data_IF_320910019218
#
_entry.id   IF_320910019218
#
_cell.length_a   1.000
_cell.length_b   1.000
_cell.length_c   1.000
_cell.angle_alpha   90.00
_cell.angle_beta   90.00
_cell.angle_gamma   90.00
#
_symmetry.space_group_name_H-M   'P 1'
#
loop_
_entity.id
_entity.type
_entity.pdbx_description
1 polymer ?
#
# COMPACT_ATOMS: atom_id res chain seq x y z
N UNK A 1 -20.99 1.43 8.49
CA UNK A 1 -20.01 0.11 8.62
C UNK A 1 -20.40 -0.48 7.89
N UNK A 2 -19.02 -1.14 7.60
CA UNK A 2 -19.08 -2.39 6.55
C UNK A 2 -18.01 -3.55 7.31
N UNK A 3 -18.94 -4.23 8.18
CA UNK A 3 -18.19 -5.95 8.79
C UNK A 3 -17.39 -6.01 7.71
N UNK A 4 -16.19 -5.89 8.05
CA UNK A 4 -15.19 -7.10 7.49
C UNK A 4 -15.54 -8.59 8.09
N UNK A 5 -16.52 -9.30 7.68
CA UNK A 5 -16.77 -10.92 8.05
C UNK A 5 -15.40 -11.71 8.20
N UNK A 6 -14.96 -11.43 9.02
CA UNK A 6 -13.77 -12.17 9.47
C UNK A 6 -14.47 -13.89 9.36
N UNK A 7 -14.23 -14.51 8.83
CA UNK A 7 -14.83 -15.72 9.10
C UNK A 7 -14.49 -16.50 10.69
N UNK A 8 -15.04 -16.70 10.97
CA UNK A 8 -14.28 -17.53 12.24
C UNK A 8 -13.99 -19.12 11.77
N UNK A 9 -12.81 -19.16 11.82
CA UNK A 9 -12.16 -20.61 11.37
C UNK A 9 -11.84 -21.13 12.24
N UNK A 10 -12.70 -22.41 12.51
CA UNK A 10 -12.76 -23.50 13.76
C UNK A 10 -11.08 -24.39 13.47
N UNK A 11 -10.18 -23.68 14.71
CA UNK A 11 -8.89 -24.36 14.50
C UNK A 11 -8.97 -25.62 14.53
N UNK A 12 -9.68 -26.60 14.55
CA UNK A 12 -9.81 -28.05 14.80
C UNK A 12 -9.85 -28.38 13.43
N UNK A 13 -10.71 -27.67 12.10
CA UNK A 13 -11.16 -28.00 11.16
C UNK A 13 -10.05 -27.58 10.42
N UNK A 14 -8.75 -27.04 10.61
CA UNK A 14 -7.55 -27.09 9.89
C UNK A 14 -6.38 -28.02 9.94
N UNK A 15 -6.50 -28.68 8.82
CA UNK A 15 -5.25 -29.30 8.86
C UNK A 15 -3.87 -29.30 9.32
N UNK A 16 -3.40 -29.87 10.48
CA UNK A 16 -2.16 -29.70 11.16
C UNK A 16 -1.06 -29.22 10.26
N UNK A 17 -0.57 -29.65 8.32
CA UNK A 17 -0.10 -29.34 8.28
C UNK A 17 0.24 -27.93 7.22
N UNK A 18 -1.35 -27.11 6.82
CA UNK A 18 -1.37 -26.09 6.76
C UNK A 18 -1.35 -25.17 8.03
N UNK A 19 -1.58 -25.23 8.96
CA UNK A 19 -1.07 -24.80 10.36
C UNK A 19 0.22 -24.74 10.90
N UNK A 20 1.26 -25.72 10.59
CA UNK A 20 2.76 -25.66 10.66
C UNK A 20 3.30 -25.38 9.16
N UNK A 21 2.55 -24.70 7.90
CA UNK A 21 3.24 -24.50 6.58
C UNK A 21 2.94 -22.55 7.44
N UNK A 22 1.72 -22.28 7.95
CA UNK A 22 1.29 -20.98 8.36
C UNK A 22 2.36 -20.53 9.57
N UNK A 23 2.79 -21.26 10.43
CA UNK A 23 3.92 -21.30 11.35
C UNK A 23 5.68 -21.06 10.89
N UNK A 24 5.58 -21.65 9.80
CA UNK A 24 6.93 -21.54 8.96
C UNK A 24 6.75 -20.25 8.56
N UNK A 25 5.82 -19.58 7.47
CA UNK A 25 5.89 -18.94 6.83
C UNK A 25 5.94 -17.81 7.95
N UNK A 26 5.16 -17.52 8.79
CA UNK A 26 5.30 -16.42 10.27
C UNK A 26 7.02 -16.02 10.60
N UNK A 27 7.35 -17.50 10.90
CA UNK A 27 9.17 -17.32 11.44
C UNK A 27 9.67 -16.65 10.51
N UNK A 28 9.83 -17.32 9.33
CA UNK A 28 11.08 -16.85 8.31
C UNK A 28 10.63 -15.42 7.66
N UNK A 29 9.20 -14.59 8.03
CA UNK A 29 8.97 -13.45 8.02
C UNK A 29 9.21 -12.33 9.32
N UNK A 30 9.23 -13.04 10.37
CA UNK A 30 9.79 -12.27 11.40
C UNK A 30 10.90 -11.89 11.40
N UNK A 31 12.02 -12.68 11.35
CA UNK A 31 13.22 -12.41 11.27
C UNK A 31 13.94 -11.61 9.59
N UNK A 32 13.22 -11.68 8.98
CA UNK A 32 13.56 -10.26 7.99
C UNK A 32 13.33 -8.73 8.34
N UNK A 33 14.38 -8.25 8.10
CA UNK A 33 14.83 -6.75 8.48
C UNK A 33 12.89 -5.98 7.97
N UNK A 34 13.17 -4.58 8.62
CA UNK A 34 11.94 -3.69 8.09
C UNK A 34 12.51 -2.83 6.98
N UNK A 35 11.35 -2.85 6.42
CA UNK A 35 11.83 -2.64 4.89
C UNK A 35 10.65 -1.41 4.51
N UNK A 36 10.73 -0.29 3.80
CA UNK A 36 9.96 1.26 3.78
C UNK A 36 10.55 0.80 1.84
N UNK A 37 9.53 0.45 1.27
CA UNK A 37 9.49 0.38 -0.38
C UNK A 37 8.69 1.45 -0.55
N UNK A 38 9.24 2.26 -2.18
CA UNK A 38 8.17 2.57 -2.75
C UNK A 38 8.20 1.58 -4.26
N UNK A 39 7.02 1.65 -4.77
CA UNK A 39 7.01 0.90 -6.29
C UNK A 39 6.52 2.19 -6.90
N UNK A 40 7.10 2.47 -8.05
CA UNK A 40 7.33 4.01 -8.89
C UNK A 40 6.83 2.59 -10.12
N UNK A 41 6.51 3.19 -11.27
CA UNK A 41 6.43 3.06 -12.70
C UNK A 41 5.14 3.96 -13.38
N UNK A 42 5.13 3.14 -14.91
CA UNK A 42 4.15 4.02 -15.82
C UNK A 42 2.74 3.32 -15.44
N UNK A 43 1.74 3.42 -15.59
CA UNK A 43 -0.08 2.42 -15.58
C UNK A 43 0.24 1.84 -16.46
N UNK A 44 0.38 0.40 -16.08
CA UNK A 44 0.18 -0.89 -17.25
C UNK A 44 1.62 -1.65 -16.14
N UNK A 45 2.41 -1.42 -15.54
CA UNK A 45 3.89 -1.46 -15.20
C UNK A 45 3.62 -2.93 -13.94
N UNK A 46 2.18 -3.41 -13.85
CA UNK A 46 1.60 -4.39 -12.58
C UNK A 46 1.79 -4.60 -11.16
N UNK A 47 2.44 -3.21 -10.62
CA UNK A 47 2.60 -2.81 -9.31
C UNK A 47 1.53 -3.29 -8.74
N UNK A 48 0.56 -2.96 -8.92
CA UNK A 48 -0.85 -3.86 -8.38
C UNK A 48 -0.66 -5.39 -7.92
N UNK A 49 0.02 -5.92 -9.20
CA UNK A 49 -0.19 -7.35 -8.65
C UNK A 49 1.44 -8.33 -7.75
N UNK A 50 3.02 -7.09 -7.71
CA UNK A 50 3.72 -7.17 -7.32
C UNK A 50 3.98 -6.96 -6.18
N UNK A 51 2.53 -5.79 -5.53
CA UNK A 51 2.86 -5.24 -3.74
C UNK A 51 1.87 -6.02 -3.38
N UNK A 52 1.11 -6.99 -3.29
CA UNK A 52 0.23 -8.13 -2.37
C UNK A 52 1.06 -9.04 -2.74
N UNK A 53 1.99 -9.51 -3.35
CA UNK A 53 3.32 -10.91 -3.61
C UNK A 53 4.84 -10.79 -2.62
N UNK A 54 4.89 -9.05 -2.70
CA UNK A 54 5.89 -8.72 -1.75
C UNK A 54 5.32 -8.62 -0.59
N UNK A 55 4.33 -7.88 -0.29
CA UNK A 55 3.25 -7.99 1.07
C UNK A 55 3.11 -9.03 2.01
N UNK A 56 2.70 -9.95 1.19
CA UNK A 56 2.61 -11.48 1.58
C UNK A 56 4.23 -12.30 1.72
N UNK A 57 5.38 -12.22 1.16
CA UNK A 57 6.60 -12.77 1.63
C UNK A 57 7.17 -11.90 2.68
N UNK A 58 6.91 -10.40 2.97
CA UNK A 58 7.31 -10.08 3.66
C UNK A 58 6.73 -8.78 5.08
N UNK A 59 5.35 -9.42 5.06
CA UNK A 59 4.04 -9.01 5.62
C UNK A 59 4.49 -7.67 6.17
N UNK A 60 4.62 -6.80 5.14
CA UNK A 60 4.27 -5.23 5.10
C UNK A 60 2.87 -4.93 4.74
N UNK A 61 2.79 -3.49 5.12
CA UNK A 61 1.68 -3.24 5.06
C UNK A 61 1.66 -2.28 3.48
N UNK A 62 0.57 -2.66 2.69
CA UNK A 62 0.75 -2.18 1.64
C UNK A 62 0.13 -0.90 1.20
N UNK A 63 0.23 -0.14 1.14
CA UNK A 63 -0.41 1.59 1.21
C UNK A 63 -0.82 2.14 -0.71
N UNK A 64 -1.39 1.37 -0.88
CA UNK A 64 -1.84 1.66 -2.35
C UNK A 64 -2.82 3.28 -2.65
N UNK A 65 -2.14 4.51 -2.74
CA UNK A 65 -2.93 5.63 -2.79
C UNK A 65 -4.23 5.54 -3.92
N UNK A 66 -3.85 4.90 -4.92
CA UNK A 66 -5.37 4.63 -5.75
C UNK A 66 -6.34 4.24 -5.28
N UNK A 67 -5.97 2.73 -4.27
CA UNK A 67 -7.21 2.40 -3.79
C UNK A 67 -7.83 3.00 -2.44
N UNK A 68 -6.99 3.56 -1.86
CA UNK A 68 -7.20 4.53 -0.50
C UNK A 68 -8.27 6.28 -0.74
N UNK A 69 -7.39 6.61 -2.27
CA UNK A 69 -8.65 7.11 -3.07
C UNK A 69 -10.11 6.65 -3.30
N UNK A 70 -9.79 5.43 -3.81
CA UNK A 70 -11.05 4.77 -4.39
C UNK A 70 -12.13 4.64 -3.01
N UNK A 71 -11.72 3.97 -1.88
CA UNK A 71 -12.31 4.04 -0.57
C UNK A 71 -12.54 4.77 -0.06
N UNK A 72 -12.04 6.17 0.13
CA UNK A 72 -12.80 7.68 0.15
C UNK A 72 -13.91 8.16 -0.46
N UNK A 73 -13.33 7.74 -1.73
CA UNK A 73 -14.54 7.82 -3.22
C UNK A 73 -15.89 6.98 -2.53
N UNK A 74 -15.54 6.00 -2.03
CA UNK A 74 -16.73 5.07 -1.93
C UNK A 74 -17.79 5.77 -0.75
N UNK A 75 -17.54 6.23 0.61
CA UNK A 75 -17.73 6.73 1.44
C UNK A 75 -18.67 8.24 1.52
N UNK A 76 -18.96 8.87 0.36
CA UNK A 76 -19.64 10.24 -0.38
C UNK A 76 -19.59 11.10 0.26
N UNK A 77 -18.70 11.52 1.55
CA UNK A 77 -18.52 12.38 2.49
C UNK A 77 -17.89 13.40 1.36
N UNK A 78 -17.95 14.64 1.65
CA UNK A 78 -17.62 15.92 0.68
C UNK A 78 -16.33 15.68 -0.14
N UNK A 79 -15.48 14.99 1.05
CA UNK A 79 -14.02 15.35 0.64
C UNK A 79 -13.98 14.22 -0.37
N UNK A 80 -14.82 12.80 -0.36
CA UNK A 80 -14.56 11.71 -1.07
C UNK A 80 -15.32 11.98 -2.62
N UNK A 81 -16.24 13.32 -2.75
CA UNK A 81 -17.06 14.00 -4.16
C UNK A 81 -15.74 14.78 -4.56
N UNK A 82 -15.41 15.32 -4.09
CA UNK A 82 -14.31 16.22 -4.57
C UNK A 82 -13.08 15.40 -5.33
N UNK A 83 -12.73 14.06 -4.79
CA UNK A 83 -11.52 13.48 -4.58
C UNK A 83 -12.52 13.12 -5.95
N UNK A 84 -13.46 12.38 -6.04
CA UNK A 84 -14.27 11.60 -7.32
C UNK A 84 -13.90 12.51 -8.79
N UNK A 85 -14.67 13.79 -8.45
CA UNK A 85 -14.53 14.72 -9.50
C UNK A 85 -13.07 14.84 -9.85
N UNK A 86 -11.94 14.99 -9.23
CA UNK A 86 -10.55 14.88 -9.61
C UNK A 86 -9.97 13.80 -10.44
N UNK A 87 -10.45 12.74 -10.09
CA UNK A 87 -9.79 11.20 -10.60
C UNK A 87 -10.92 11.40 -11.85
N UNK A 88 -12.10 11.88 -12.15
CA UNK A 88 -12.79 11.61 -13.54
C UNK A 88 -12.44 12.13 -14.40
N UNK A 89 -11.84 13.48 -14.15
CA UNK A 89 -10.96 14.22 -14.71
C UNK A 89 -9.77 14.37 -15.03
N UNK A 90 -9.33 12.90 -14.90
CA UNK A 90 -7.68 12.42 -14.94
C UNK A 90 -6.74 13.62 -13.94
N UNK A 91 -6.91 14.62 -13.31
CA UNK A 91 -6.60 15.41 -12.55
C UNK A 91 -6.30 14.84 -11.37
N UNK A 92 -4.76 14.99 -10.47
CA UNK A 92 -4.34 14.57 -9.09
C UNK A 92 -5.54 15.35 -8.10
N UNK A 93 -5.53 14.53 -6.92
CA UNK A 93 -6.08 14.85 -5.94
C UNK A 93 -5.67 15.63 -5.23
N UNK A 94 -5.64 16.44 -4.02
CA UNK A 94 -4.93 17.53 -3.60
C UNK A 94 -4.08 17.16 -2.69
N UNK A 95 -2.28 17.42 -2.84
CA UNK A 95 -1.01 16.68 -2.13
C UNK A 95 -1.25 16.84 -0.57
N UNK A 96 -2.06 18.02 0.40
CA UNK A 96 -2.56 17.53 1.34
C UNK A 96 -3.18 16.49 1.79
N UNK A 97 -4.25 16.42 1.38
CA UNK A 97 -5.42 14.89 1.30
C UNK A 97 -4.55 13.65 1.16
N UNK A 98 -3.67 13.17 0.01
CA UNK A 98 -2.90 12.55 -0.04
C UNK A 98 -1.71 12.43 1.04
N UNK A 99 -1.67 13.24 1.17
CA UNK A 99 -0.33 12.94 2.25
C UNK A 99 -0.81 12.50 3.88
N UNK A 100 -2.25 13.13 4.31
CA UNK A 100 -2.64 12.85 5.27
C UNK A 100 -3.22 11.40 5.86
N UNK A 101 -3.89 11.15 4.21
CA UNK A 101 -4.46 9.12 4.40
C UNK A 101 -3.53 8.59 4.14
N UNK A 102 -2.51 8.94 3.56
CA UNK A 102 -1.06 8.08 3.98
C UNK A 102 -0.45 8.05 5.37
N UNK A 103 -0.45 9.28 6.02
CA UNK A 103 0.17 9.47 7.48
C UNK A 103 -0.55 8.54 8.11
N UNK A 104 -2.18 8.60 8.36
CA UNK A 104 -2.87 8.02 9.02
C UNK A 104 -2.64 6.28 8.82
N UNK A 105 -2.88 5.97 7.63
CA UNK A 105 -2.25 4.33 7.02
C UNK A 105 -0.70 3.94 7.15
N UNK A 106 0.41 4.91 7.57
CA UNK A 106 1.16 4.47 8.14
C UNK A 106 1.59 4.35 9.83
N UNK A 107 0.37 5.29 10.54
CA UNK A 107 0.46 4.97 11.87
C UNK A 107 -0.15 3.69 12.25
N UNK A 108 -0.95 2.77 11.58
CA UNK A 108 -1.28 1.44 11.73
C UNK A 108 -0.31 0.01 12.01
N UNK A 109 -0.74 -0.41 13.64
CA UNK A 109 0.56 -1.34 13.92
C UNK A 109 0.45 -2.18 12.86
N UNK A 110 -0.04 -2.60 11.71
CA UNK A 110 0.25 -3.12 10.47
C UNK A 110 1.36 -2.89 9.87
N UNK A 111 1.55 -1.70 10.17
CA UNK A 111 2.99 -1.06 8.84
C UNK A 111 4.47 -0.36 9.97
N UNK A 112 4.13 -1.48 11.42
CA UNK A 112 5.16 -1.18 11.87
C UNK A 112 6.86 -1.75 11.78
N UNK A 113 6.69 -2.85 10.84
CA UNK A 113 7.35 -3.38 10.16
C UNK A 113 7.73 -3.27 9.26
N UNK A 114 7.13 -2.35 8.54
CA UNK A 114 7.18 -1.32 7.44
C UNK A 114 5.50 -1.41 6.20
N UNK A 115 5.80 -0.56 4.75
CA UNK A 115 5.00 -0.42 4.42
C UNK A 115 5.64 -0.49 2.66
N UNK A 116 4.80 -0.50 1.78
CA UNK A 116 5.17 -0.75 0.15
C UNK A 116 4.15 0.44 -0.22
N UNK A 117 4.62 1.40 -0.76
CA UNK A 117 3.96 2.66 -1.26
C UNK A 117 3.68 2.71 -2.63
N UNK A 118 2.20 2.28 -3.02
CA UNK A 118 2.18 2.39 -4.47
C UNK A 118 1.60 3.84 -5.18
N UNK A 119 2.01 4.51 -5.55
CA UNK A 119 1.69 5.36 -6.91
C UNK A 119 1.68 6.80 -6.30
N UNK A 120 2.83 6.38 -5.23
CA UNK A 120 3.18 8.14 -5.01
C UNK A 120 4.93 8.45 -4.43
N UNK A 121 5.39 9.13 -4.48
CA UNK A 121 4.38 10.67 -5.14
C UNK A 121 4.90 10.88 -6.28
N UNK A 122 3.75 11.53 -6.74
CA UNK A 122 3.17 11.60 -8.44
C UNK A 122 3.81 13.29 -8.59
N UNK A 123 4.26 14.09 -7.66
CA UNK A 123 4.47 15.57 -7.95
C UNK A 123 5.58 15.65 -7.02
N UNK A 124 6.83 16.58 -7.08
CA UNK A 124 7.70 17.49 -6.91
C UNK A 124 7.07 17.74 -5.15
N UNK A 125 6.35 18.23 -5.26
CA UNK A 125 5.40 18.62 -4.10
C UNK A 125 5.27 17.85 -3.18
N UNK A 126 4.45 16.36 -3.24
CA UNK A 126 4.57 15.66 -2.45
C UNK A 126 5.88 14.82 -2.44
N UNK A 127 6.95 14.90 -2.86
CA UNK A 127 8.03 14.31 -2.64
C UNK A 127 8.26 14.64 -1.52
N UNK A 128 8.67 16.50 -1.55
CA UNK A 128 8.89 17.09 -0.32
C UNK A 128 8.58 16.92 0.88
N UNK A 129 7.51 16.64 1.17
CA UNK A 129 6.40 16.39 2.21
C UNK A 129 6.82 14.99 2.39
N UNK A 130 6.80 14.12 1.47
CA UNK A 130 6.59 12.95 1.94
C UNK A 130 8.15 12.26 2.64
N UNK A 131 9.48 13.52 2.47
CA UNK A 131 10.92 13.28 2.45
C UNK A 131 10.66 13.15 4.75
N UNK A 132 10.34 14.10 4.85
CA UNK A 132 10.03 14.55 5.82
C UNK A 132 9.58 12.87 6.74
N UNK A 133 8.93 12.53 6.43
CA UNK A 133 8.02 11.26 6.57
C UNK A 133 8.49 10.15 6.59
N UNK A 134 9.95 9.75 5.75
CA UNK A 134 9.99 8.68 4.95
C UNK A 134 11.84 8.74 4.71
N UNK A 135 12.33 9.47 5.92
CA UNK A 135 13.82 9.16 6.70
C UNK A 135 14.25 8.08 6.05
N UNK A 136 14.39 7.29 5.89
CA UNK A 136 14.46 6.00 6.25
C UNK A 136 14.24 4.69 5.23
N UNK A 137 13.55 5.30 4.12
CA UNK A 137 13.61 4.50 3.03
C UNK A 137 13.98 4.13 1.92
N UNK A 138 14.45 2.83 1.55
CA UNK A 138 14.91 2.64 0.56
C UNK A 138 14.19 2.33 -1.10
N UNK A 139 14.42 2.58 -1.86
CA UNK A 139 13.87 3.26 -3.12
C UNK A 139 14.24 2.04 -4.06
N UNK A 140 12.95 1.38 -4.11
CA UNK A 140 13.69 0.74 -5.76
C UNK A 140 12.54 0.35 -6.73
N UNK A 141 13.88 0.88 -7.75
CA UNK A 141 13.57 1.32 -9.29
C UNK A 141 13.70 -0.24 -10.33
N UNK A 142 11.94 0.13 -10.55
CA UNK A 142 11.82 -1.28 -12.07
C UNK A 142 12.06 -0.40 -13.06
N UNK A 143 13.59 -1.09 -13.27
CA UNK A 143 14.19 -0.74 -14.80
C UNK A 143 13.25 -1.81 -15.97
N UNK A 144 12.38 -1.30 -16.36
CA UNK A 144 12.00 -1.93 -17.46
C UNK A 144 10.85 -0.14 -18.23
N UNK A 145 11.45 0.27 -18.62
CA UNK A 145 11.02 1.78 -19.49
C UNK A 145 12.02 1.68 -20.52
N UNK A 146 11.94 1.17 -21.68
CA UNK A 146 12.90 0.56 -22.69
C UNK A 146 13.16 2.48 -23.35
N UNK A 147 13.74 2.72 -23.81
CA UNK A 147 14.22 3.37 -24.56
C UNK A 147 13.09 3.85 -25.79
N UNK A 148 12.76 4.52 -25.70
CA UNK A 148 12.05 4.73 -27.90
C UNK A 148 11.90 6.32 -27.57
N UNK A 149 12.83 7.50 -28.25
CA UNK A 149 12.32 8.37 -29.57
C UNK A 149 11.27 9.48 -29.54
#
# INVERSE_FOLDING_TARGET
MAGSSAVAVNLEDVPSVDLMTELLRRTNCSTKADKRLILIGPPGSRKGTQSPIIKDDYYLCHVATGDMLRAVVSTKIPLGVKAKEAMDKGKLVSDDLVVGIIGEAMNKPSCQKGFILGGFPRTVVQSKKSVCILWHLCICYSRYATDDG
#
